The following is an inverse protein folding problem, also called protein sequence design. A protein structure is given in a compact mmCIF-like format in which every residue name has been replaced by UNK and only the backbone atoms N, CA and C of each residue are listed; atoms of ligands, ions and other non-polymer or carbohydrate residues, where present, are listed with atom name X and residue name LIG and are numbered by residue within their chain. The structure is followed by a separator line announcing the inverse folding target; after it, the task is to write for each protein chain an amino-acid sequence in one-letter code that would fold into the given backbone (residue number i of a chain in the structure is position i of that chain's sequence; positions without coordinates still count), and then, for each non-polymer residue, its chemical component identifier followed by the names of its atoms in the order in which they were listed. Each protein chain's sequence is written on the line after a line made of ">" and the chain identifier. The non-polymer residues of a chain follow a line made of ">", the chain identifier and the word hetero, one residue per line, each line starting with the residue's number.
data_IF_192434035253
#
_entry.id   IF_192434035253
#
_cell.length_a   1.000
_cell.length_b   1.000
_cell.length_c   1.000
_cell.angle_alpha   90.00
_cell.angle_beta   90.00
_cell.angle_gamma   90.00
#
_symmetry.space_group_name_H-M   'P 1'
#
loop_
_entity.id
_entity.type
_entity.pdbx_description
1 polymer ?
#
# COMPACT_ATOMS: atom_id res chain seq x y z
N UNK A 1 -25.63 -50.35 63.48
CA UNK A 1 -24.17 -50.09 62.84
C UNK A 1 -23.91 -48.83 62.25
N UNK A 2 -23.02 -47.89 62.05
CA UNK A 2 -22.98 -46.73 61.27
C UNK A 2 -22.08 -46.62 60.31
N UNK A 3 -22.36 -46.89 58.60
CA UNK A 3 -21.16 -46.49 58.01
C UNK A 3 -21.76 -45.15 57.14
N UNK A 4 -20.87 -44.36 57.01
CA UNK A 4 -20.80 -42.91 56.70
C UNK A 4 -19.54 -43.14 55.38
N UNK A 5 -20.21 -43.23 54.26
CA UNK A 5 -19.31 -43.30 52.63
C UNK A 5 -19.13 -41.67 52.52
N UNK A 6 -18.31 -40.90 52.66
CA UNK A 6 -18.21 -39.10 52.00
C UNK A 6 -17.62 -39.90 50.59
N UNK A 7 -17.76 -39.61 49.51
CA UNK A 7 -17.24 -39.47 48.31
C UNK A 7 -17.58 -38.19 47.50
N UNK A 8 -16.71 -37.29 47.68
CA UNK A 8 -16.84 -36.10 46.56
C UNK A 8 -16.37 -34.82 46.91
N UNK A 9 -15.56 -35.38 46.12
CA UNK A 9 -14.36 -34.05 46.50
C UNK A 9 -13.25 -33.84 44.87
N UNK A 10 -12.60 -34.20 45.01
CA UNK A 10 -11.80 -34.92 43.65
C UNK A 10 -12.19 -34.52 42.20
N UNK A 11 -13.09 -34.74 42.07
CA UNK A 11 -13.09 -34.96 40.34
C UNK A 11 -13.89 -33.74 39.95
N UNK A 12 -14.40 -32.54 41.05
CA UNK A 12 -15.02 -31.02 40.84
C UNK A 12 -13.57 -30.33 40.37
N UNK A 13 -12.37 -30.43 41.49
CA UNK A 13 -11.42 -29.09 41.49
C UNK A 13 -10.51 -29.54 40.43
N UNK A 14 -10.21 -31.00 39.50
CA UNK A 14 -9.27 -31.06 38.23
C UNK A 14 -10.06 -30.79 37.03
N UNK A 15 -11.80 -30.89 37.25
CA UNK A 15 -12.41 -30.36 36.32
C UNK A 15 -12.51 -28.81 35.96
N UNK A 16 -12.28 -28.32 37.28
CA UNK A 16 -11.93 -26.44 37.19
C UNK A 16 -10.63 -26.16 36.84
N UNK A 17 -9.59 -26.60 37.15
CA UNK A 17 -8.02 -26.43 36.70
C UNK A 17 -8.28 -26.74 35.37
N UNK A 18 -8.21 -27.77 34.94
CA UNK A 18 -8.47 -27.99 33.59
C UNK A 18 -9.06 -27.00 32.92
N UNK A 19 -10.15 -26.75 32.96
CA UNK A 19 -11.03 -25.37 32.34
C UNK A 19 -10.61 -24.31 32.52
N UNK A 20 -9.59 -23.82 33.71
CA UNK A 20 -9.41 -22.48 33.74
C UNK A 20 -7.84 -22.62 32.59
N UNK A 21 -7.18 -23.82 32.80
CA UNK A 21 -5.80 -24.00 31.49
C UNK A 21 -6.52 -23.90 30.56
N UNK A 22 -7.30 -24.29 29.89
CA UNK A 22 -8.11 -24.60 28.79
C UNK A 22 -8.60 -23.12 28.60
N UNK A 23 -9.20 -22.04 29.23
CA UNK A 23 -9.65 -20.60 29.06
C UNK A 23 -8.46 -19.98 28.85
N UNK A 24 -7.05 -20.18 29.88
CA UNK A 24 -5.73 -19.82 29.78
C UNK A 24 -5.14 -19.82 28.76
N UNK A 25 -5.01 -21.00 28.22
CA UNK A 25 -4.73 -21.36 26.62
C UNK A 25 -6.13 -20.33 25.40
N UNK A 26 -6.77 -20.77 25.43
CA UNK A 26 -7.76 -19.84 24.53
C UNK A 26 -7.46 -18.32 24.63
N UNK A 27 -7.23 -17.63 26.10
CA UNK A 27 -6.68 -16.33 26.42
C UNK A 27 -5.33 -15.78 25.43
N UNK A 28 -4.34 -17.18 25.76
CA UNK A 28 -3.35 -16.71 25.12
C UNK A 28 -2.80 -16.87 23.91
N UNK A 29 -4.18 -16.70 23.10
CA UNK A 29 -3.64 -16.16 21.33
C UNK A 29 -4.41 -15.41 21.44
N UNK A 30 -3.67 -13.92 21.22
CA UNK A 30 -3.92 -12.77 20.73
C UNK A 30 -3.88 -12.89 19.27
N UNK A 31 -5.20 -13.03 18.98
CA UNK A 31 -5.39 -13.43 17.26
C UNK A 31 -4.99 -11.47 17.06
N UNK A 32 -4.24 -11.05 16.93
CA UNK A 32 -4.11 -9.66 15.65
C UNK A 32 -4.27 -10.21 14.09
N UNK A 33 -4.79 -8.98 13.78
CA UNK A 33 -4.59 -8.83 12.13
C UNK A 33 -3.57 -7.37 11.89
N UNK A 34 -2.89 -7.19 11.14
CA UNK A 34 -2.19 -6.40 10.62
C UNK A 34 -3.16 -4.80 10.39
N UNK A 35 -2.39 -3.99 11.07
CA UNK A 35 -3.36 -2.67 11.58
C UNK A 35 -2.64 -1.67 9.89
N UNK A 36 -3.42 -1.65 8.70
CA UNK A 36 -3.08 -0.99 7.84
C UNK A 36 -3.93 0.44 7.32
N UNK A 37 -3.20 1.82 7.06
CA UNK A 37 -3.88 2.78 6.89
C UNK A 37 -3.85 3.41 5.59
N UNK A 38 -4.12 2.76 4.42
CA UNK A 38 -4.24 3.06 3.01
C UNK A 38 -3.60 4.62 2.53
N UNK A 39 -3.38 4.71 1.90
CA UNK A 39 -3.29 6.25 0.85
C UNK A 39 -4.45 6.87 1.00
N UNK A 40 -5.54 6.02 0.50
CA UNK A 40 -7.04 6.33 -0.16
C UNK A 40 -7.15 7.65 -1.37
N UNK A 41 -5.72 7.60 -2.23
CA UNK A 41 -5.59 8.09 -3.21
C UNK A 41 -6.96 8.34 -3.90
N UNK A 42 -7.27 9.92 -4.33
CA UNK A 42 -8.54 10.29 -4.68
C UNK A 42 -7.67 11.00 -6.20
N UNK A 43 -8.64 10.90 -7.34
CA UNK A 43 -8.52 11.94 -7.92
C UNK A 43 -10.16 12.67 -8.51
N UNK A 44 -10.31 14.00 -8.20
CA UNK A 44 -11.48 14.31 -8.79
C UNK A 44 -11.87 15.51 -9.07
N UNK A 45 -13.05 15.80 -10.65
CA UNK A 45 -12.84 16.61 -11.53
C UNK A 45 -13.25 18.09 -10.76
N UNK A 46 -14.17 18.63 -11.90
CA UNK A 46 -14.05 20.08 -11.20
C UNK A 46 -15.67 20.42 -10.49
N UNK A 47 -16.05 19.25 -10.50
CA UNK A 47 -17.70 19.21 -9.43
C UNK A 47 -17.32 18.71 -8.35
N UNK A 48 -15.83 18.16 -8.12
CA UNK A 48 -15.67 17.01 -6.60
C UNK A 48 -16.45 15.10 -7.66
N UNK A 49 -16.98 15.19 -8.69
CA UNK A 49 -17.13 14.07 -9.25
C UNK A 49 -15.71 12.88 -9.35
N UNK A 50 -15.77 11.94 -8.94
CA UNK A 50 -14.53 10.85 -9.02
C UNK A 50 -14.39 10.68 -10.41
N UNK A 51 -13.00 10.64 -10.80
CA UNK A 51 -12.38 10.43 -12.56
C UNK A 51 -12.73 8.43 -12.53
N UNK A 52 -12.82 8.03 -11.04
CA UNK A 52 -12.38 6.40 -11.23
C UNK A 52 -13.86 6.10 -11.32
N UNK A 53 -14.52 6.48 -10.63
CA UNK A 53 -16.14 5.48 -10.40
C UNK A 53 -16.75 5.64 -11.51
N UNK A 54 -17.08 6.62 -12.95
CA UNK A 54 -17.41 5.94 -14.07
C UNK A 54 -16.69 4.44 -15.09
N UNK A 55 -16.01 4.19 -14.24
CA UNK A 55 -14.74 3.44 -15.45
C UNK A 55 -15.55 1.79 -14.72
N UNK A 56 -15.60 0.98 -15.85
CA UNK A 56 -16.42 -0.09 -15.71
C UNK A 56 -14.98 -1.36 -14.93
N UNK A 57 -13.84 -0.63 -15.30
CA UNK A 57 -12.52 -2.02 -15.16
C UNK A 57 -11.61 -1.25 -14.28
N UNK A 58 -10.66 -2.06 -14.38
CA UNK A 58 -8.93 -1.30 -14.10
C UNK A 58 -8.42 -1.19 -15.56
N UNK A 59 -7.72 -0.32 -15.39
CA UNK A 59 -7.13 0.75 -16.75
C UNK A 59 -5.78 1.37 -16.20
N UNK A 60 -5.82 2.27 -17.08
CA UNK A 60 -4.34 3.11 -16.21
C UNK A 60 -5.14 4.98 -17.15
N UNK A 61 -4.68 5.56 -16.42
CA UNK A 61 -4.96 6.98 -17.05
C UNK A 61 -3.81 8.10 -16.39
N UNK A 62 -3.61 8.63 -17.45
CA UNK A 62 -2.75 9.83 -17.57
C UNK A 62 -3.58 11.55 -17.79
N UNK A 63 -3.04 12.17 -16.68
CA UNK A 63 -3.97 13.70 -16.52
C UNK A 63 -2.66 14.83 -16.83
N UNK A 64 -2.74 15.53 -17.79
CA UNK A 64 -1.06 16.20 -17.84
C UNK A 64 -2.19 17.82 -17.92
N UNK A 65 -1.23 18.48 -17.59
CA UNK A 65 -1.90 20.11 -17.37
C UNK A 65 -0.41 20.95 -16.27
N UNK A 66 -1.27 22.66 -16.14
CA UNK A 66 -0.13 23.10 -15.25
C UNK A 66 -0.68 22.94 -13.81
N UNK A 67 0.06 22.18 -12.93
CA UNK A 67 -0.15 22.27 -11.75
C UNK A 67 -0.11 22.99 -10.65
N UNK A 68 -0.61 23.23 -9.50
CA UNK A 68 -1.02 24.14 -8.38
C UNK A 68 -1.03 23.34 -6.88
N UNK A 69 -0.64 23.56 -6.04
CA UNK A 69 -0.61 22.76 -4.77
C UNK A 69 -0.99 23.39 -3.64
N UNK A 70 -2.28 23.26 -3.88
CA UNK A 70 -3.10 23.68 -2.32
C UNK A 70 -2.89 23.70 -1.31
N UNK A 71 -2.48 22.29 -1.18
CA UNK A 71 -1.88 21.81 0.13
C UNK A 71 -0.74 20.72 0.09
N UNK A 72 0.12 20.26 0.91
CA UNK A 72 1.28 19.24 0.87
C UNK A 72 0.50 18.06 0.22
N UNK A 73 -0.69 17.50 0.83
CA UNK A 73 -1.49 16.43 0.21
C UNK A 73 -1.88 16.57 -1.28
N UNK A 74 -2.82 18.10 -1.66
CA UNK A 74 -3.31 17.91 -2.52
C UNK A 74 -2.67 18.64 -4.04
N UNK A 75 -2.83 17.76 -5.37
CA UNK A 75 -2.64 18.29 -6.29
C UNK A 75 -3.38 18.96 -7.17
N UNK A 76 -3.63 19.79 -7.75
CA UNK A 76 -4.85 20.38 -8.52
C UNK A 76 -4.01 20.57 -10.13
N UNK A 77 -4.46 20.05 -10.77
CA UNK A 77 -3.73 20.49 -12.65
C UNK A 77 -4.99 20.76 -13.07
N UNK A 78 -4.68 22.05 -13.17
CA UNK A 78 -5.77 22.89 -14.47
C UNK A 78 -5.50 22.52 -15.72
N UNK A 79 -6.52 23.27 -16.27
CA UNK A 79 -6.86 22.86 -17.62
C UNK A 79 -6.41 21.22 -18.41
N UNK A 80 -6.69 20.42 -17.32
CA UNK A 80 -6.07 19.04 -17.42
C UNK A 80 -6.52 18.44 -18.44
N UNK A 81 -5.68 17.71 -19.56
CA UNK A 81 -5.89 17.01 -20.42
C UNK A 81 -6.00 15.26 -19.81
N UNK A 82 -7.03 14.46 -19.78
CA UNK A 82 -7.57 13.46 -19.68
C UNK A 82 -7.19 12.21 -20.49
N UNK A 83 -6.14 11.23 -20.31
CA UNK A 83 -6.01 10.41 -21.79
C UNK A 83 -6.51 8.95 -20.13
N UNK A 84 -7.65 8.45 -21.26
CA UNK A 84 -8.12 7.11 -20.82
C UNK A 84 -8.64 6.48 -21.54
N UNK A 85 -9.08 4.76 -20.99
CA UNK A 85 -10.08 3.94 -21.72
C UNK A 85 -11.16 4.46 -23.14
N UNK A 86 -11.73 5.25 -22.65
CA UNK A 86 -12.59 6.33 -23.27
C UNK A 86 -12.40 7.56 -24.46
N UNK A 87 -10.75 7.46 -24.63
CA UNK A 87 -9.78 8.67 -25.09
C UNK A 87 -9.61 10.07 -24.56
N UNK A 88 -8.98 10.46 -25.14
CA UNK A 88 -8.64 12.24 -24.81
C UNK A 88 -9.32 13.22 -24.45
N UNK A 89 -9.63 13.53 -23.31
CA UNK A 89 -10.45 14.93 -22.90
C UNK A 89 -9.95 15.48 -22.44
N UNK A 90 -10.83 17.17 -21.86
CA UNK A 90 -10.15 17.91 -21.51
C UNK A 90 -10.87 18.65 -20.14
N UNK A 91 -11.09 18.59 -19.27
CA UNK A 91 -11.57 18.94 -17.68
C UNK A 91 -10.97 20.44 -17.41
N UNK A 92 -11.83 21.04 -16.55
CA UNK A 92 -10.88 22.69 -16.44
C UNK A 92 -10.08 22.41 -15.17
N UNK A 93 -10.35 21.36 -14.42
CA UNK A 93 -9.31 20.93 -13.18
C UNK A 93 -9.20 19.72 -12.83
N UNK A 94 -8.52 18.56 -12.35
CA UNK A 94 -8.61 17.98 -11.52
C UNK A 94 -7.39 18.09 -10.30
N UNK A 95 -8.48 17.31 -9.60
CA UNK A 95 -7.73 17.35 -7.55
C UNK A 95 -7.46 15.99 -7.13
N UNK A 96 -6.08 15.82 -7.46
CA UNK A 96 -5.35 14.32 -6.78
C UNK A 96 -5.20 15.06 -4.67
N UNK A 97 -5.52 13.98 -4.42
CA UNK A 97 -5.36 14.35 -2.83
C UNK A 97 -4.71 12.61 -2.24
N UNK A 98 -4.13 12.42 -1.09
CA UNK A 98 -3.95 11.17 -0.52
C UNK A 98 -4.10 11.33 0.95
N UNK A 99 -4.48 9.99 2.32
CA UNK A 99 -4.21 10.54 3.32
C UNK A 99 -3.35 10.56 4.02
N UNK A 100 -2.37 11.52 4.85
CA UNK A 100 -1.36 11.50 5.35
C UNK A 100 -1.13 11.07 6.72
N UNK A 101 -2.03 9.87 6.98
CA UNK A 101 -2.19 9.42 8.17
C UNK A 101 -1.30 7.84 7.82
N UNK A 102 -1.27 7.46 6.60
CA UNK A 102 -0.15 6.39 6.23
C UNK A 102 0.99 6.87 6.46
N UNK A 103 1.36 8.33 5.69
CA UNK A 103 3.08 8.24 5.88
C UNK A 103 2.88 9.92 6.42
N UNK A 104 3.24 10.01 7.57
CA UNK A 104 2.65 11.90 7.95
C UNK A 104 3.74 12.92 7.40
N UNK A 105 4.58 12.44 7.23
CA UNK A 105 5.25 13.65 6.19
C UNK A 105 5.90 13.63 4.93
N UNK A 106 4.77 12.58 3.90
CA UNK A 106 4.47 12.19 2.53
C UNK A 106 4.24 14.05 2.03
N UNK A 107 4.52 14.55 0.76
CA UNK A 107 4.15 15.76 0.52
C UNK A 107 4.33 15.60 -1.03
N UNK A 108 3.39 15.98 -1.65
CA UNK A 108 3.93 16.51 -3.17
C UNK A 108 4.95 17.33 -2.96
N UNK A 109 5.88 17.07 -4.07
CA UNK A 109 6.91 17.94 -3.51
C UNK A 109 6.15 19.59 -4.36
N UNK A 110 7.48 20.61 -3.89
CA UNK A 110 7.05 21.90 -3.93
C UNK A 110 7.29 22.36 -5.08
N UNK A 111 8.29 21.81 -6.35
CA UNK A 111 8.75 22.39 -6.79
C UNK A 111 7.51 21.91 -8.79
N UNK A 112 6.50 20.86 -8.20
CA UNK A 112 5.44 20.35 -8.96
C UNK A 112 4.78 22.12 -9.24
N UNK A 113 4.60 23.14 -8.75
CA UNK A 113 3.79 24.35 -8.46
C UNK A 113 4.23 24.74 -9.73
N UNK A 114 3.61 25.57 -10.67
CA UNK A 114 3.61 26.32 -11.52
C UNK A 114 4.25 25.28 -12.56
N UNK A 115 4.73 24.21 -12.57
CA UNK A 115 5.29 23.39 -13.81
C UNK A 115 3.64 22.66 -14.62
N UNK A 116 4.38 22.26 -15.71
CA UNK A 116 3.32 20.96 -16.66
C UNK A 116 3.62 20.10 -15.69
N UNK A 117 2.40 18.83 -15.44
CA UNK A 117 2.98 17.89 -14.93
C UNK A 117 2.31 16.73 -15.51
N UNK A 118 2.49 15.49 -15.40
CA UNK A 118 1.84 14.27 -16.05
C UNK A 118 1.66 13.28 -14.66
N UNK A 119 0.66 13.20 -14.38
CA UNK A 119 0.26 12.04 -13.29
C UNK A 119 -0.37 10.90 -14.33
N UNK A 120 0.48 10.08 -13.60
CA UNK A 120 -0.27 8.09 -14.08
C UNK A 120 -0.71 7.93 -13.08
N UNK A 121 -1.71 7.25 -13.12
CA UNK A 121 -2.28 6.11 -12.72
C UNK A 121 -3.10 5.44 -12.95
N UNK A 122 -2.66 3.92 -12.07
CA UNK A 122 -3.33 2.85 -11.74
C UNK A 122 -4.92 3.15 -11.11
N UNK A 123 -5.78 2.66 -12.28
CA UNK A 123 -6.71 2.19 -11.63
C UNK A 123 -7.84 1.33 -11.60
N UNK A 124 -8.07 0.89 -10.15
CA UNK A 124 -9.60 -0.71 -10.20
C UNK A 124 -10.44 -0.14 -9.86
N UNK A 125 -11.40 0.16 -10.04
CA UNK A 125 -12.97 0.88 -10.03
C UNK A 125 -13.10 -0.74 -8.60
N UNK A 126 -12.92 -1.86 -8.96
CA UNK A 126 -13.45 -2.59 -8.20
C UNK A 126 -12.16 -3.18 -6.49
N UNK A 127 -11.22 -2.27 -7.11
CA UNK A 127 -9.63 -2.69 -6.01
C UNK A 127 -10.29 -2.31 -5.01
N UNK A 128 -9.65 -2.80 -3.63
CA UNK A 128 -10.10 -3.36 -2.75
C UNK A 128 -8.73 -3.58 -1.40
N UNK A 129 -8.67 -2.55 -0.84
CA UNK A 129 -7.15 -2.53 0.60
C UNK A 129 -7.28 -4.09 0.96
N UNK A 130 -6.60 -4.19 1.95
CA UNK A 130 -6.48 -5.01 2.95
C UNK A 130 -7.96 -5.64 4.14
N UNK A 131 -8.52 -5.16 4.04
CA UNK A 131 -10.00 -5.01 5.26
C UNK A 131 -11.04 -4.74 4.38
N UNK A 132 -10.74 -4.41 2.82
CA UNK A 132 -11.88 -4.27 2.12
C UNK A 132 -12.33 -3.00 1.59
N UNK A 133 -11.76 -1.64 2.09
CA UNK A 133 -12.07 -0.75 2.23
C UNK A 133 -11.80 -0.07 0.50
N UNK A 134 -12.57 0.98 -0.21
CA UNK A 134 -12.31 0.40 -1.60
C UNK A 134 -11.25 1.68 -2.16
N UNK A 135 -10.30 0.78 -2.71
CA UNK A 135 -9.12 1.37 -3.43
C UNK A 135 -8.69 1.61 -4.57
N UNK A 136 -9.60 2.48 -4.70
CA UNK A 136 -10.16 2.79 -6.62
C UNK A 136 -8.45 3.43 -7.38
N UNK A 137 -7.48 4.07 -6.92
CA UNK A 137 -6.15 4.22 -7.08
C UNK A 137 -5.17 3.60 -6.60
N UNK A 138 -4.65 2.59 -6.81
CA UNK A 138 -4.18 1.77 -5.82
C UNK A 138 -2.41 1.80 -6.22
N UNK A 139 -2.37 2.85 -7.25
CA UNK A 139 -0.25 3.73 -7.01
C UNK A 139 -0.68 4.70 -8.01
N UNK A 140 -0.30 5.47 -8.00
CA UNK A 140 0.20 6.61 -8.80
C UNK A 140 1.51 7.78 -8.82
N UNK A 141 1.94 7.74 -9.78
CA UNK A 141 3.11 8.85 -10.32
C UNK A 141 3.27 10.05 -10.90
N UNK A 142 3.94 10.71 -10.19
CA UNK A 142 3.88 12.08 -11.09
C UNK A 142 5.43 12.37 -11.81
N UNK A 143 5.49 12.71 -12.71
CA UNK A 143 6.57 13.59 -13.49
C UNK A 143 6.02 14.89 -13.81
N UNK A 144 7.39 15.71 -14.02
CA UNK A 144 7.44 16.84 -14.86
C UNK A 144 7.73 16.73 -16.51
N UNK A 145 7.62 17.73 -17.59
CA UNK A 145 7.91 17.75 -18.90
C UNK A 145 7.20 16.75 -19.37
N UNK A 146 6.41 17.03 -20.40
CA UNK A 146 5.72 16.42 -21.92
C UNK A 146 5.92 16.07 -22.31
N UNK A 147 7.46 15.28 -22.95
CA UNK A 147 8.12 14.51 -23.62
C UNK A 147 9.12 13.48 -22.77
N UNK A 148 9.76 14.31 -22.15
CA UNK A 148 11.71 13.91 -21.24
C UNK A 148 10.79 14.19 -20.33
N UNK A 149 9.98 12.74 -19.54
CA UNK A 149 9.37 13.13 -18.12
C UNK A 149 10.70 12.55 -17.30
N UNK A 150 10.30 13.70 -16.13
CA UNK A 150 11.36 13.46 -14.47
C UNK A 150 10.41 13.03 -13.68
N UNK A 151 10.38 12.18 -13.41
CA UNK A 151 9.64 11.47 -12.15
C UNK A 151 9.96 11.86 -10.76
N UNK A 152 9.40 12.53 -9.98
CA UNK A 152 9.31 13.44 -8.37
C UNK A 152 8.71 12.86 -7.39
N UNK A 153 7.64 12.31 -7.63
CA UNK A 153 6.85 11.60 -6.83
C UNK A 153 6.15 10.04 -7.01
N UNK A 154 6.21 9.16 -6.52
CA UNK A 154 5.15 7.66 -6.17
C UNK A 154 5.08 7.17 -5.30
N UNK A 155 3.73 6.94 -5.16
CA UNK A 155 2.94 6.35 -4.40
C UNK A 155 1.97 4.78 -4.54
N UNK A 156 2.24 4.24 -3.76
CA UNK A 156 1.65 2.78 -4.32
C UNK A 156 1.28 1.80 -3.02
N UNK A 157 0.53 1.16 -3.44
CA UNK A 157 -0.14 0.36 -2.38
C UNK A 157 -1.15 -1.04 -2.69
N UNK A 158 -0.46 -2.31 -2.84
CA UNK A 158 -1.30 -3.63 -3.22
C UNK A 158 -0.70 -4.67 -2.45
N UNK A 159 -1.59 -5.63 -3.59
CA UNK A 159 -1.53 -6.88 -3.34
C UNK A 159 0.14 -7.52 -4.37
N UNK A 160 0.61 -8.57 -3.74
CA UNK A 160 1.64 -8.89 -4.49
C UNK A 160 2.15 -10.12 -4.57
N UNK A 161 2.62 -10.77 -5.72
CA UNK A 161 2.80 -12.39 -5.83
C UNK A 161 4.03 -13.09 -5.65
N UNK A 162 4.24 -13.76 -4.51
CA UNK A 162 5.55 -14.48 -4.64
C UNK A 162 5.37 -15.69 -5.46
N UNK A 163 6.62 -16.30 -6.07
CA UNK A 163 6.59 -17.41 -6.84
C UNK A 163 7.51 -18.40 -5.79
N UNK A 164 7.36 -19.19 -4.70
CA UNK A 164 8.11 -20.33 -4.57
C UNK A 164 9.34 -19.72 -3.71
N UNK A 165 8.80 -18.26 -2.79
CA UNK A 165 10.25 -17.73 -2.11
C UNK A 165 11.15 -16.81 -2.87
N UNK A 166 10.68 -16.13 -4.37
CA UNK A 166 11.04 -15.55 -5.12
C UNK A 166 10.65 -14.23 -4.88
N UNK A 167 11.14 -12.85 -4.68
CA UNK A 167 10.78 -11.37 -4.30
C UNK A 167 9.52 -11.44 -5.00
N UNK A 168 8.28 -10.87 -4.59
CA UNK A 168 7.40 -10.40 -5.22
C UNK A 168 7.27 -8.92 -5.73
N UNK A 169 6.52 -8.97 -6.46
CA UNK A 169 6.53 -7.54 -7.44
C UNK A 169 4.81 -7.23 -7.00
N UNK A 170 4.90 -5.56 -6.58
CA UNK A 170 3.77 -5.10 -6.42
C UNK A 170 2.58 -4.85 -7.98
N UNK A 171 1.61 -5.90 -7.85
CA UNK A 171 0.75 -5.77 -8.66
C UNK A 171 0.24 -4.59 -9.31
N UNK A 172 0.23 -3.56 -9.13
CA UNK A 172 0.24 -2.10 -9.83
C UNK A 172 1.12 -0.75 -10.02
N UNK A 173 2.42 -1.72 -10.40
CA UNK A 173 3.27 -1.20 -11.45
C UNK A 173 3.13 -0.74 -12.46
N UNK A 174 2.18 0.22 -13.50
CA UNK A 174 1.80 -0.11 -14.44
C UNK A 174 2.72 -0.36 -15.74
N UNK A 175 2.52 -0.29 -16.85
CA UNK A 175 3.45 -0.25 -17.67
C UNK A 175 4.39 -0.06 -17.54
N UNK A 176 5.62 -0.50 -17.14
CA UNK A 176 6.68 -0.04 -16.35
C UNK A 176 7.92 -1.10 -17.81
N UNK A 177 8.29 0.21 -18.06
CA UNK A 177 9.21 0.33 -19.26
C UNK A 177 11.12 -0.12 -18.72
N UNK A 178 11.27 -0.48 -17.43
CA UNK A 178 12.49 -0.57 -16.49
C UNK A 178 13.53 0.60 -16.66
N UNK A 179 13.27 1.37 -17.65
CA UNK A 179 14.32 2.86 -18.16
C UNK A 179 14.07 3.64 -17.36
N UNK A 180 13.06 3.96 -16.57
CA UNK A 180 12.03 4.93 -16.32
C UNK A 180 13.19 5.46 -14.72
N UNK A 181 13.21 7.02 -14.96
CA UNK A 181 14.12 8.00 -13.66
C UNK A 181 13.38 7.65 -12.48
N UNK A 182 12.36 5.84 -12.08
CA UNK A 182 12.02 6.26 -10.68
C UNK A 182 12.44 4.80 -10.13
N UNK A 183 12.31 4.85 -8.90
CA UNK A 183 12.83 3.52 -8.04
C UNK A 183 11.54 2.08 -8.45
N UNK A 184 12.11 1.07 -8.76
CA UNK A 184 12.10 0.02 -8.65
C UNK A 184 11.55 -1.36 -7.18
N UNK A 185 10.13 -1.50 -6.75
CA UNK A 185 10.28 -1.81 -5.51
C UNK A 185 10.04 -3.80 -5.59
N UNK A 186 10.81 -4.31 -5.04
CA UNK A 186 10.42 -5.65 -4.72
C UNK A 186 10.46 -6.01 -3.51
N UNK A 187 9.40 -7.03 -2.94
CA UNK A 187 8.91 -7.16 -1.73
C UNK A 187 9.90 -8.71 -1.55
N UNK A 188 10.57 -8.78 -0.18
CA UNK A 188 11.33 -10.03 0.27
C UNK A 188 10.82 -10.98 1.01
N UNK A 189 10.48 -11.70 0.92
CA UNK A 189 9.78 -12.70 2.21
C UNK A 189 10.96 -12.66 3.09
N UNK A 190 10.06 -12.26 4.56
CA UNK A 190 11.12 -12.75 5.83
C UNK A 190 10.11 -13.75 6.64
N UNK A 191 10.80 -15.31 6.46
CA UNK A 191 10.23 -16.38 6.92
C UNK A 191 10.78 -16.16 8.35
N UNK A 192 11.07 -15.29 8.78
CA UNK A 192 11.76 -15.91 10.11
C UNK A 192 10.68 -15.19 11.42
N UNK A 193 9.81 -13.89 11.00
CA UNK A 193 8.81 -13.31 12.06
C UNK A 193 7.61 -13.96 11.43
N UNK A 194 6.79 -14.38 12.43
CA UNK A 194 5.53 -14.88 12.22
C UNK A 194 4.28 -14.93 13.49
N UNK A 195 3.31 -14.55 13.44
CA UNK A 195 2.63 -14.50 14.35
C UNK A 195 1.10 -14.95 14.22
N UNK A 196 0.23 -15.86 15.15
CA UNK A 196 -1.16 -16.24 14.95
C UNK A 196 -2.24 -15.04 14.25
N UNK A 197 -3.00 -15.10 13.44
CA UNK A 197 -3.56 -13.77 13.53
C UNK A 197 -5.24 -15.08 12.92
N UNK A 198 -6.41 -14.57 12.91
CA UNK A 198 -7.44 -14.51 12.69
C UNK A 198 -7.57 -15.62 11.36
N UNK A 199 -6.77 -15.47 10.00
CA UNK A 199 -7.29 -15.61 8.78
C UNK A 199 -5.86 -16.69 8.93
N UNK A 200 -5.18 -17.20 9.76
CA UNK A 200 -3.78 -17.52 9.10
C UNK A 200 -2.75 -17.45 9.84
N UNK A 201 -2.00 -17.69 9.55
CA UNK A 201 -0.19 -17.27 10.22
C UNK A 201 0.32 -16.41 9.34
N UNK A 202 0.24 -15.04 9.59
CA UNK A 202 0.73 -13.77 9.30
C UNK A 202 2.09 -13.00 9.23
N UNK A 203 2.55 -12.96 8.32
CA UNK A 203 4.13 -12.34 8.40
C UNK A 203 4.45 -11.06 7.87
N UNK A 204 4.36 -10.86 9.12
CA UNK A 204 4.41 -8.81 9.00
C UNK A 204 5.66 -8.38 9.26
N UNK A 205 6.72 -8.94 8.56
CA UNK A 205 8.55 -8.82 8.89
C UNK A 205 8.95 -8.52 7.03
N UNK A 206 7.97 -8.90 5.88
CA UNK A 206 8.56 -8.75 4.21
C UNK A 206 9.51 -7.34 4.73
N UNK A 207 10.62 -7.45 3.12
CA UNK A 207 11.46 -6.35 3.75
C UNK A 207 10.92 -5.84 2.13
N UNK A 208 11.21 -4.33 2.17
CA UNK A 208 11.21 -3.50 0.40
C UNK A 208 12.98 -3.89 0.10
N UNK A 209 12.72 -4.09 -1.08
CA UNK A 209 14.02 -3.92 -1.74
C UNK A 209 13.81 -2.89 -3.02
N UNK A 210 14.79 -2.21 -3.33
CA UNK A 210 14.66 -1.06 -4.18
C UNK A 210 16.09 -1.24 -5.34
N UNK A 211 15.37 -1.88 -6.09
CA UNK A 211 16.50 -2.42 -7.14
C UNK A 211 17.14 -1.49 -8.33
N UNK A 212 16.57 -0.63 -8.56
CA UNK A 212 17.08 0.26 -10.33
C UNK A 212 17.75 1.14 -9.21
N UNK A 213 18.47 1.32 -7.93
CA UNK A 213 18.83 2.50 -6.99
C UNK A 213 20.07 1.72 -6.77
N UNK A 214 21.31 3.48 -6.85
CA UNK A 214 22.24 3.33 -6.06
C UNK A 214 22.39 3.73 -4.75
N UNK A 215 22.89 3.52 -3.19
CA UNK A 215 23.04 2.19 -3.71
C UNK A 215 21.78 0.97 -3.49
N UNK A 216 21.67 -0.19 -4.18
CA UNK A 216 19.95 -1.31 -3.81
C UNK A 216 20.38 -0.95 -2.21
N UNK A 217 19.31 -0.64 -1.76
CA UNK A 217 18.90 -1.04 -0.56
C UNK A 217 17.09 -1.75 -0.07
N UNK A 218 17.62 -2.20 1.11
CA UNK A 218 16.55 -3.07 1.33
C UNK A 218 16.07 -2.75 2.89
N UNK A 219 14.73 -2.28 2.66
CA UNK A 219 14.19 -1.91 4.46
C UNK A 219 13.09 -2.56 4.74
N UNK A 220 13.37 -2.81 6.38
CA UNK A 220 12.09 -2.80 7.19
C UNK A 220 11.09 -1.91 7.03
N UNK A 221 10.07 -2.69 7.60
CA UNK A 221 8.78 -1.70 7.81
C UNK A 221 8.87 -0.40 8.42
N UNK A 222 8.29 0.51 7.81
CA UNK A 222 8.53 1.84 8.53
C UNK A 222 10.56 2.50 8.39
N UNK A 223 11.05 2.08 7.92
CA UNK A 223 12.41 2.18 7.04
C UNK A 223 12.30 3.20 6.18
N UNK A 224 13.27 4.14 6.43
CA UNK A 224 13.84 5.20 5.06
C UNK A 224 15.21 4.57 4.65
N UNK A 225 15.43 5.49 3.28
CA UNK A 225 16.83 5.65 2.52
C UNK A 225 16.88 6.61 1.49
N UNK A 226 17.64 7.43 1.28
CA UNK A 226 17.82 7.91 0.46
C UNK A 226 18.74 6.83 -0.53
N UNK A 227 18.17 7.22 -2.09
CA UNK A 227 18.81 6.69 -3.24
C UNK A 227 18.99 7.25 -4.84
N UNK A 228 19.89 6.42 -4.90
CA UNK A 228 20.28 7.30 -6.65
C UNK A 228 19.41 6.39 -7.72
N UNK A 229 18.87 7.06 -8.63
CA UNK A 229 17.81 6.46 -9.38
C UNK A 229 18.45 7.35 -10.92
N UNK A 230 18.68 6.80 -12.07
CA UNK A 230 19.18 7.30 -13.46
C UNK A 230 20.09 8.01 -13.28
N UNK A 231 20.20 9.08 -13.87
CA UNK A 231 21.34 10.05 -14.05
C UNK A 231 21.18 11.26 -13.33
N UNK A 232 20.13 11.47 -12.32
CA UNK A 232 20.18 12.52 -11.93
C UNK A 232 20.66 12.93 -10.34
N UNK A 233 21.27 13.56 -10.08
CA UNK A 233 21.98 13.63 -9.21
C UNK A 233 21.24 14.13 -7.79
N UNK A 234 19.50 14.68 -7.67
CA UNK A 234 19.28 14.67 -6.61
C UNK A 234 18.62 12.97 -6.00
N UNK A 235 18.52 12.72 -5.14
CA UNK A 235 18.30 11.47 -4.38
C UNK A 235 16.85 11.47 -4.33
N UNK A 236 16.21 10.27 -4.33
CA UNK A 236 14.65 9.87 -4.07
C UNK A 236 14.65 9.46 -2.76
N UNK A 237 13.92 9.84 -1.89
CA UNK A 237 13.76 9.78 -0.55
C UNK A 237 12.74 8.30 -0.55
N UNK A 238 12.97 7.61 -0.34
CA UNK A 238 12.27 5.99 -0.05
C UNK A 238 11.87 5.72 1.21
N UNK A 239 10.31 5.06 1.39
CA UNK A 239 10.17 4.67 2.57
C UNK A 239 9.38 2.90 2.72
N UNK A 240 9.39 2.69 2.43
CA UNK A 240 8.35 1.12 3.07
C UNK A 240 7.73 1.27 4.33
N UNK A 241 6.29 1.30 4.23
CA UNK A 241 5.79 1.91 5.13
C UNK A 241 5.56 0.25 5.45
N UNK A 242 5.13 -0.92 4.92
CA UNK A 242 4.36 -1.92 5.26
C UNK A 242 4.53 -2.88 4.33
N UNK A 243 5.18 -4.81 4.69
CA UNK A 243 4.71 -5.34 3.88
C UNK A 243 4.28 -6.82 4.54
N UNK A 244 3.44 -7.25 4.61
CA UNK A 244 3.07 -9.07 4.77
C UNK A 244 2.66 -9.61 4.00
N UNK A 245 2.75 -10.70 4.08
CA UNK A 245 2.00 -12.15 3.48
C UNK A 245 1.44 -13.01 4.70
N UNK A 246 0.48 -14.31 3.87
CA UNK A 246 -0.33 -15.15 5.05
C UNK A 246 -0.33 -16.32 4.58
N UNK A 247 0.21 -17.41 5.09
CA UNK A 247 -0.37 -18.50 5.11
C UNK A 247 -1.75 -19.38 5.61
N UNK A 248 -2.87 -18.93 4.82
CA UNK A 248 -3.88 -19.58 5.08
C UNK A 248 -4.88 -17.60 4.98
N UNK A 249 -6.12 -17.70 4.48
CA UNK A 249 -6.60 -16.44 4.12
C UNK A 249 -8.53 -16.59 4.97
N UNK A 250 -8.88 -15.62 5.17
CA UNK A 250 -10.35 -15.89 5.18
C UNK A 250 -10.49 -15.25 3.47
N UNK A 251 -12.28 -16.41 2.74
CA UNK A 251 -12.39 -15.52 1.46
C UNK A 251 -12.98 -13.81 1.28
N UNK A 252 -12.52 -13.43 2.57
CA UNK A 252 -12.59 -11.83 2.69
C UNK A 252 -11.58 -11.13 2.73
N UNK A 253 -9.88 -11.12 2.87
CA UNK A 253 -9.04 -10.43 3.24
C UNK A 253 -7.88 -10.83 2.10
N UNK A 254 -7.13 -9.72 1.91
CA UNK A 254 -6.11 -9.83 1.28
C UNK A 254 -5.14 -10.97 1.98
N UNK A 255 -4.35 -11.91 0.77
CA UNK A 255 -3.46 -12.50 1.56
C UNK A 255 -1.90 -12.73 1.65
N UNK A 256 -1.83 -10.92 0.92
CA UNK A 256 -0.46 -10.49 0.87
C UNK A 256 -0.80 -8.92 0.50
N UNK A 257 0.17 -7.75 1.35
CA UNK A 257 -0.01 -6.69 0.81
C UNK A 257 1.23 -5.53 1.16
N UNK A 258 1.43 -4.73 0.51
CA UNK A 258 2.72 -4.09 0.18
C UNK A 258 2.50 -2.90 0.08
N UNK A 259 2.83 -1.40 0.95
CA UNK A 259 2.59 -0.52 0.78
C UNK A 259 4.16 0.80 1.09
N UNK A 260 4.33 1.46 0.05
CA UNK A 260 5.71 2.27 -0.47
C UNK A 260 5.45 3.59 -1.26
N UNK A 261 6.23 4.56 -0.59
CA UNK A 261 6.14 5.95 -1.43
C UNK A 261 7.38 6.39 -1.31
N UNK A 262 7.77 7.03 -2.78
CA UNK A 262 8.77 7.72 -2.81
C UNK A 262 8.49 9.06 -3.25
N UNK A 263 9.81 9.86 -3.17
CA UNK A 263 9.12 11.41 -3.35
C UNK A 263 11.12 11.93 -3.56
N UNK A 264 11.07 13.11 -4.14
CA UNK A 264 12.42 13.69 -4.29
C UNK A 264 12.14 15.05 -3.92
#
# INVERSE_FOLDING_TARGET
>A
MRSSGRHGGHGRRRAAIAAALALAALAGCATRDVETTPFRIRAEGPDGASLVDPLSGAGFIVVTGPASLPSPTTLRVDQAVVDDMNGTHTLEAVTFTFDPAAVPDLAFPPRLAGLTVTVEMNVDPAGTGPEREPLTIPALRIATGETARSYDFLVGESAYTLANGMPGVPALLGPFVGTEDIPFFEVLPNWTESEPAKCGMVYDADMLRVTQSIPVVTLAAGRRAQVYVGLRAEPWNVVHVQSWHRRGTCARQAGSWTQFAAWR
#
